data_IF_599048799078
#
_entry.id   IF_599048799078
#
_cell.length_a   1.000
_cell.length_b   1.000
_cell.length_c   1.000
_cell.angle_alpha   90.00
_cell.angle_beta   90.00
_cell.angle_gamma   90.00
#
_symmetry.space_group_name_H-M   'P 1'
#
loop_
_entity.id
_entity.type
_entity.pdbx_description
1 polymer ?
#
# COMPACT_ATOMS: atom_id res chain seq x y z
N UNK A 1 3.95 6.65 21.98
CA UNK A 1 2.93 6.83 21.74
C UNK A 1 2.09 6.48 22.71
N UNK A 2 0.87 7.13 23.20
CA UNK A 2 -0.54 6.46 23.56
C UNK A 2 -1.22 5.44 23.39
N UNK A 3 -1.12 5.87 21.68
CA UNK A 3 -2.67 5.58 21.41
C UNK A 3 -1.83 4.39 19.71
N UNK A 4 -1.69 5.42 19.14
CA UNK A 4 -0.87 5.03 17.59
C UNK A 4 0.18 3.89 17.92
N UNK A 5 0.22 2.80 18.81
CA UNK A 5 1.19 1.74 19.16
C UNK A 5 1.74 1.19 17.76
N UNK A 6 2.53 0.04 18.14
CA UNK A 6 3.31 -1.03 17.71
C UNK A 6 1.95 -2.01 17.09
N UNK A 7 1.79 -2.03 18.66
CA UNK A 7 0.24 -3.15 18.79
C UNK A 7 -1.10 -2.54 17.64
N UNK A 8 -1.32 -1.23 17.82
CA UNK A 8 -2.22 -1.31 17.41
C UNK A 8 -1.94 -1.36 15.74
N UNK A 9 -0.93 -0.77 15.05
CA UNK A 9 -0.58 -1.02 13.64
C UNK A 9 -0.63 -2.87 13.14
N UNK A 10 -0.07 -3.86 13.90
CA UNK A 10 0.24 -5.13 14.03
C UNK A 10 -1.72 -5.35 14.01
N UNK A 11 -2.23 -4.90 14.91
CA UNK A 11 -3.65 -5.04 14.22
C UNK A 11 -4.43 -4.52 13.35
N UNK A 12 -4.04 -3.39 12.90
CA UNK A 12 -4.36 -2.76 11.58
C UNK A 12 -4.15 -3.95 10.20
N UNK A 13 -2.89 -4.30 10.49
CA UNK A 13 -2.49 -5.48 9.12
C UNK A 13 -3.22 -6.32 9.55
N UNK A 14 -3.56 -6.66 10.48
CA UNK A 14 -4.49 -8.26 10.10
C UNK A 14 -5.81 -8.07 10.03
N UNK A 15 -6.14 -6.93 10.05
CA UNK A 15 -8.05 -6.36 9.96
C UNK A 15 -7.80 -6.45 8.24
N UNK A 16 -6.63 -6.34 7.20
CA UNK A 16 -6.25 -6.39 5.99
C UNK A 16 -6.69 -7.43 5.37
N UNK A 17 -6.22 -8.61 6.02
CA UNK A 17 -5.55 -10.11 6.12
C UNK A 17 -6.70 -10.69 4.86
N UNK A 18 -8.30 -10.10 4.91
CA UNK A 18 -8.96 -10.81 4.21
C UNK A 18 -9.52 -10.52 2.90
N UNK A 19 -8.60 -8.92 1.87
CA UNK A 19 -8.89 -8.98 0.84
C UNK A 19 -9.07 -10.05 -0.42
N UNK A 20 -8.09 -10.64 -0.43
CA UNK A 20 -7.93 -11.63 -1.41
C UNK A 20 -8.05 -13.15 -1.15
N UNK A 21 -9.11 -13.28 0.18
CA UNK A 21 -9.21 -15.05 0.68
C UNK A 21 -10.51 -15.34 -0.47
N UNK A 22 -10.72 -16.04 -1.50
CA UNK A 22 -11.95 -16.64 -2.23
C UNK A 22 -12.26 -18.12 -0.80
N UNK A 23 -14.01 -18.42 -1.17
CA UNK A 23 -14.25 -19.93 -0.99
C UNK A 23 -14.00 -20.63 -1.89
N UNK A 24 -13.16 -21.92 -1.58
CA UNK A 24 -13.02 -23.42 -2.77
C UNK A 24 -13.64 -24.20 -1.72
N UNK A 25 -14.55 -24.77 -2.53
CA UNK A 25 -15.34 -25.95 -2.29
C UNK A 25 -13.87 -27.36 -1.94
N UNK A 26 -13.09 -27.33 -2.28
CA UNK A 26 -12.24 -28.12 -1.92
C UNK A 26 -11.07 -27.80 -1.29
N UNK A 27 -11.02 -26.59 -0.25
CA UNK A 27 -10.23 -25.86 0.46
C UNK A 27 -11.04 -26.58 2.25
N UNK A 28 -11.34 -27.28 2.37
CA UNK A 28 -11.65 -27.58 3.50
C UNK A 28 -10.99 -28.97 3.89
N UNK A 29 -10.34 -30.12 2.98
CA UNK A 29 -9.61 -30.70 3.08
C UNK A 29 -8.16 -30.84 2.45
N UNK A 30 -7.27 -31.57 2.84
CA UNK A 30 -6.09 -31.38 2.23
C UNK A 30 -5.73 -32.62 1.25
N UNK A 31 -5.73 -31.49 0.03
CA UNK A 31 -5.87 -32.41 -1.19
C UNK A 31 -4.35 -32.09 -2.52
N UNK A 32 -3.50 -32.54 -2.73
CA UNK A 32 -2.44 -32.32 -3.47
C UNK A 32 -2.90 -31.59 -4.98
N UNK A 33 -3.59 -32.54 -5.44
CA UNK A 33 -4.25 -32.16 -6.99
C UNK A 33 -5.04 -30.70 -7.04
N UNK A 34 -5.62 -30.10 -5.99
CA UNK A 34 -6.10 -29.11 -5.83
C UNK A 34 -5.00 -27.74 -5.99
N UNK A 35 -4.18 -28.30 -4.96
CA UNK A 35 -2.89 -27.51 -4.79
C UNK A 35 -1.76 -26.73 -6.18
N UNK A 36 -1.56 -28.44 -6.37
CA UNK A 36 -0.87 -28.05 -7.48
C UNK A 36 -1.74 -27.36 -8.85
N UNK A 37 -2.92 -27.63 -8.97
CA UNK A 37 -3.86 -26.78 -10.01
C UNK A 37 -3.94 -25.19 -9.86
N UNK A 38 -4.45 -24.65 -8.60
CA UNK A 38 -3.95 -23.48 -8.08
C UNK A 38 -2.86 -22.70 -8.28
N UNK A 39 -1.63 -23.28 -7.88
CA UNK A 39 -0.54 -22.93 -7.85
C UNK A 39 -0.07 -22.70 -9.54
N UNK A 40 -0.32 -23.46 -10.23
CA UNK A 40 -0.09 -23.49 -11.75
C UNK A 40 -1.33 -22.20 -11.97
N UNK A 41 -2.07 -22.19 -11.71
CA UNK A 41 -2.92 -20.98 -12.39
C UNK A 41 -2.64 -19.67 -11.28
N UNK A 42 -2.19 -19.49 -10.36
CA UNK A 42 -1.32 -18.12 -9.77
C UNK A 42 -0.04 -18.01 -10.14
N UNK A 43 0.67 -18.86 -10.31
CA UNK A 43 1.86 -18.78 -11.19
C UNK A 43 1.66 -18.36 -12.49
N UNK A 44 1.13 -18.80 -13.05
CA UNK A 44 0.74 -18.26 -14.81
C UNK A 44 -0.05 -16.51 -14.51
N UNK A 45 -0.90 -16.61 -13.38
CA UNK A 45 -1.41 -14.70 -13.29
C UNK A 45 -0.18 -13.89 -13.17
N UNK A 46 0.61 -14.06 -11.81
CA UNK A 46 1.57 -13.70 -11.70
C UNK A 46 2.74 -13.07 -13.04
N UNK A 47 3.01 -14.23 -13.90
CA UNK A 47 4.06 -14.37 -14.62
C UNK A 47 3.11 -13.40 -16.00
N UNK A 48 2.12 -13.79 -16.12
CA UNK A 48 1.05 -12.99 -17.17
C UNK A 48 1.63 -11.45 -16.75
N UNK A 49 1.10 -11.04 -15.26
CA UNK A 49 0.92 -9.96 -14.81
C UNK A 49 2.56 -9.31 -15.38
N UNK A 50 3.45 -9.85 -14.49
CA UNK A 50 5.35 -9.32 -14.54
C UNK A 50 5.23 -8.94 -16.00
N UNK A 51 4.90 -10.08 -17.17
CA UNK A 51 5.00 -9.48 -18.78
C UNK A 51 4.18 -8.19 -19.08
N UNK A 52 3.13 -8.23 -18.33
CA UNK A 52 2.29 -6.96 -18.83
C UNK A 52 3.36 -5.64 -18.22
N UNK A 53 3.24 -5.47 -17.20
CA UNK A 53 4.33 -4.43 -16.09
C UNK A 53 5.88 -4.38 -17.15
N UNK A 54 6.33 -5.14 -17.48
CA UNK A 54 7.80 -5.19 -18.19
C UNK A 54 7.26 -4.43 -19.56
N UNK A 55 6.24 -5.28 -20.38
CA UNK A 55 6.03 -4.66 -22.12
C UNK A 55 5.87 -3.30 -21.76
N UNK A 56 4.98 -2.90 -20.50
CA UNK A 56 4.51 -1.24 -20.55
C UNK A 56 5.45 -0.37 -21.06
N UNK A 57 5.20 0.51 -22.08
CA UNK A 57 6.20 1.36 -22.84
C UNK A 57 6.00 2.50 -21.91
N UNK A 58 7.20 3.28 -21.12
CA UNK A 58 7.14 4.49 -20.61
C UNK A 58 7.00 5.45 -21.37
N UNK A 59 6.65 5.36 -22.90
CA UNK A 59 6.83 6.46 -23.67
C UNK A 59 5.05 7.40 -23.64
N UNK A 60 4.30 6.15 -22.98
CA UNK A 60 2.73 6.83 -22.78
C UNK A 60 2.56 8.14 -21.60
N UNK A 61 3.47 7.97 -21.21
CA UNK A 61 3.42 9.24 -20.13
C UNK A 61 3.68 10.58 -20.99
N UNK A 62 4.27 10.45 -21.70
CA UNK A 62 4.76 12.04 -22.76
C UNK A 62 3.58 12.31 -23.18
N UNK A 63 2.47 11.03 -23.63
CA UNK A 63 0.90 11.61 -24.06
C UNK A 63 0.17 12.74 -22.86
N UNK A 64 0.61 12.80 -21.68
CA UNK A 64 0.11 13.23 -20.80
C UNK A 64 0.53 14.88 -20.59
N UNK A 65 1.31 15.43 -21.60
CA UNK A 65 1.57 16.90 -21.34
C UNK A 65 0.62 16.90 -22.02
N UNK A 66 0.11 18.36 -21.68
CA UNK A 66 -0.96 19.35 -21.65
C UNK A 66 -1.74 18.86 -21.53
N UNK A 67 -1.94 17.97 -20.79
CA UNK A 67 -3.72 17.21 -20.25
C UNK A 67 -4.57 18.40 -19.14
N UNK A 68 -5.57 18.80 -19.63
CA UNK A 68 -6.50 19.41 -19.20
C UNK A 68 -7.22 18.49 -17.77
N UNK A 69 -6.54 19.09 -16.55
CA UNK A 69 -7.06 18.88 -15.42
C UNK A 69 -7.98 19.89 -14.57
N UNK A 70 -8.74 18.86 -13.94
CA UNK A 70 -9.75 19.76 -12.97
C UNK A 70 -9.75 19.68 -11.34
N UNK A 71 -9.65 20.31 -11.17
CA UNK A 71 -9.57 20.82 -9.47
C UNK A 71 -10.22 19.52 -8.79
N UNK A 72 -9.88 18.87 -7.80
CA UNK A 72 -10.38 17.80 -7.63
C UNK A 72 -11.82 18.41 -6.31
N UNK A 73 -11.29 19.41 -5.95
CA UNK A 73 -12.73 20.10 -5.10
C UNK A 73 -13.69 20.62 -5.73
N UNK A 74 -13.72 21.14 -7.23
CA UNK A 74 -14.95 21.18 -8.24
C UNK A 74 -15.25 19.58 -8.20
N UNK A 75 -14.46 18.63 -8.51
CA UNK A 75 -15.15 17.24 -8.62
C UNK A 75 -16.13 17.03 -7.68
N UNK A 76 -15.52 17.36 -6.53
CA UNK A 76 -16.21 16.60 -4.28
C UNK A 76 -17.60 17.43 -4.92
N UNK A 77 -17.62 18.92 -5.13
CA UNK A 77 -18.68 19.92 -4.59
C UNK A 77 -20.18 19.38 -5.79
N UNK A 78 -19.52 18.46 -6.69
CA UNK A 78 -20.54 18.87 -7.97
C UNK A 78 -20.19 20.23 -9.15
N UNK A 79 -19.56 21.14 -8.77
CA UNK A 79 -19.90 22.05 -9.60
C UNK A 79 -19.92 22.23 -11.32
N UNK A 80 -20.26 22.65 -11.49
CA UNK A 80 -20.61 23.03 -13.50
C UNK A 80 -18.59 23.52 -13.76
N UNK A 81 -18.48 22.42 -14.27
CA UNK A 81 -17.26 22.77 -14.98
C UNK A 81 -17.17 23.30 -16.41
N UNK A 82 -16.45 24.52 -16.39
CA UNK A 82 -16.17 25.10 -17.56
C UNK A 82 -15.00 24.90 -17.75
N UNK A 83 -14.37 25.08 -19.59
CA UNK A 83 -13.68 25.41 -20.14
C UNK A 83 -12.38 26.42 -19.34
N UNK A 84 -13.03 27.46 -18.53
CA UNK A 84 -12.06 28.14 -18.18
C UNK A 84 -11.45 27.69 -16.56
N UNK A 85 -12.33 26.51 -15.95
CA UNK A 85 -11.70 26.40 -14.49
C UNK A 85 -10.62 25.45 -15.11
N UNK A 86 -10.60 24.76 -16.54
CA UNK A 86 -9.77 23.52 -16.33
C UNK A 86 -8.77 24.32 -16.21
N UNK A 87 -7.30 23.85 -15.13
CA UNK A 87 -5.92 24.07 -15.61
C UNK A 87 -5.46 23.08 -16.29
N UNK A 88 -4.49 23.31 -17.30
CA UNK A 88 -3.61 22.37 -18.07
C UNK A 88 -2.26 22.26 -17.63
N UNK A 89 -1.71 20.90 -17.29
CA UNK A 89 -0.94 20.68 -16.74
C UNK A 89 0.06 20.51 -17.90
N UNK A 90 1.24 21.00 -17.23
CA UNK A 90 2.29 21.06 -18.73
C UNK A 90 3.41 20.27 -17.58
N UNK A 91 4.17 19.53 -18.52
CA UNK A 91 4.97 18.52 -17.69
C UNK A 91 6.20 19.63 -17.27
N UNK A 92 6.99 19.53 -16.43
CA UNK A 92 8.14 20.57 -16.44
C UNK A 92 9.92 19.64 -16.32
N UNK A 93 10.86 20.22 -17.35
CA UNK A 93 11.74 19.68 -17.89
C UNK A 93 12.48 18.51 -16.97
N UNK A 94 12.37 18.46 -15.94
CA UNK A 94 12.68 17.80 -15.01
C UNK A 94 12.10 16.45 -15.11
N UNK A 95 10.75 16.15 -15.10
CA UNK A 95 9.76 15.31 -15.09
C UNK A 95 10.15 14.88 -16.72
N UNK A 96 10.26 15.57 -17.62
CA UNK A 96 10.76 14.79 -19.16
C UNK A 96 11.70 14.60 -19.06
N UNK A 97 12.75 15.09 -18.84
CA UNK A 97 14.07 13.89 -18.27
C UNK A 97 14.03 12.96 -17.69
N UNK A 98 13.65 12.80 -16.96
CA UNK A 98 13.13 11.56 -15.95
C UNK A 98 12.62 10.52 -16.89
N UNK A 99 11.46 10.88 -17.30
CA UNK A 99 10.68 10.18 -18.24
C UNK A 99 11.80 9.31 -19.65
N UNK A 100 12.27 10.26 -20.15
CA UNK A 100 13.16 10.02 -20.52
C UNK A 100 14.61 8.83 -20.34
N UNK A 101 15.09 9.15 -19.34
CA UNK A 101 15.41 8.12 -18.55
C UNK A 101 14.98 6.66 -18.58
N UNK A 102 13.66 6.75 -18.33
CA UNK A 102 12.89 5.43 -18.11
C UNK A 102 12.95 4.82 -19.66
N UNK A 103 12.80 5.25 -20.53
CA UNK A 103 12.64 4.80 -22.31
C UNK A 103 13.76 4.65 -22.13
N UNK A 104 15.27 4.74 -21.91
CA UNK A 104 16.39 4.42 -22.04
C UNK A 104 16.46 2.94 -21.15
N UNK A 105 16.48 3.41 -20.59
CA UNK A 105 16.20 1.99 -19.53
C UNK A 105 15.47 0.76 -20.06
N UNK A 106 14.12 1.57 -20.79
CA UNK A 106 13.09 0.42 -21.12
C UNK A 106 13.88 -0.05 -22.50
N UNK A 107 14.44 0.37 -23.27
CA UNK A 107 15.13 0.14 -24.57
C UNK A 107 16.35 -0.68 -24.57
N UNK A 108 16.52 -0.25 -23.33
CA UNK A 108 18.52 -1.14 -22.97
C UNK A 108 17.91 -2.30 -22.36
N UNK A 109 16.81 -2.74 -21.61
CA UNK A 109 16.79 -3.71 -20.87
C UNK A 109 16.85 -5.21 -21.75
N UNK A 110 17.43 -6.52 -20.64
CA UNK A 110 17.50 -7.60 -21.32
C UNK A 110 16.05 -8.04 -21.12
N UNK A 111 15.76 -9.14 -22.38
CA UNK A 111 14.62 -9.69 -22.69
C UNK A 111 13.74 -10.70 -21.14
N UNK A 112 12.57 -10.14 -21.21
CA UNK A 112 11.95 -10.91 -19.92
C UNK A 112 12.28 -12.15 -19.16
N UNK A 113 12.64 -12.67 -18.24
CA UNK A 113 13.24 -13.84 -18.01
C UNK A 113 11.54 -14.30 -17.29
N UNK A 114 11.32 -15.24 -17.91
CA UNK A 114 10.25 -15.87 -17.37
C UNK A 114 10.85 -16.88 -16.42
N UNK A 115 11.79 -17.42 -16.12
CA UNK A 115 12.41 -18.63 -15.73
C UNK A 115 11.80 -17.71 -13.95
N UNK A 116 12.67 -16.64 -14.34
CA UNK A 116 13.38 -15.69 -12.93
C UNK A 116 11.99 -15.52 -12.14
N UNK A 117 11.05 -15.27 -12.81
CA UNK A 117 9.63 -14.63 -12.36
C UNK A 117 9.12 -15.94 -11.72
N UNK A 118 9.20 -17.28 -12.26
CA UNK A 118 8.52 -18.01 -11.62
C UNK A 118 9.38 -18.35 -10.56
N UNK A 119 10.29 -18.47 -10.17
CA UNK A 119 11.42 -18.37 -9.23
C UNK A 119 11.07 -17.29 -7.85
N UNK A 120 10.65 -16.00 -8.33
CA UNK A 120 10.22 -15.05 -7.74
C UNK A 120 8.76 -15.42 -7.44
N UNK A 121 7.55 -16.01 -7.87
CA UNK A 121 6.66 -16.32 -7.65
C UNK A 121 6.37 -17.17 -6.06
N UNK A 122 7.73 -18.53 -6.33
CA UNK A 122 7.84 -19.82 -5.53
C UNK A 122 8.40 -19.35 -4.43
N UNK A 123 9.06 -17.97 -4.38
CA UNK A 123 9.56 -17.55 -3.21
C UNK A 123 8.62 -16.39 -2.27
N UNK A 124 8.11 -16.10 -3.04
CA UNK A 124 6.72 -15.11 -2.24
C UNK A 124 5.86 -16.03 -1.66
N UNK A 125 5.35 -17.07 -2.55
CA UNK A 125 4.60 -18.27 -2.02
C UNK A 125 4.93 -18.55 -0.53
N UNK A 126 6.18 -18.72 -0.60
CA UNK A 126 6.74 -19.09 0.52
C UNK A 126 6.73 -19.12 1.58
N UNK A 127 7.38 -17.57 1.65
CA UNK A 127 7.50 -16.48 2.74
C UNK A 127 6.01 -15.96 3.31
N UNK A 128 5.05 -16.38 1.70
CA UNK A 128 3.77 -16.02 2.57
C UNK A 128 3.17 -17.03 3.13
N UNK A 129 3.93 -18.40 3.28
CA UNK A 129 3.17 -19.74 4.00
C UNK A 129 3.29 -19.39 5.36
N UNK A 130 4.83 -18.50 5.29
CA UNK A 130 5.70 -18.15 6.89
C UNK A 130 4.59 -17.63 7.99
N UNK A 131 4.53 -16.36 7.15
CA UNK A 131 4.13 -15.10 7.35
C UNK A 131 2.53 -15.21 7.95
N UNK A 132 1.65 -16.15 7.66
CA UNK A 132 0.25 -16.66 7.90
C UNK A 132 0.37 -17.66 9.02
N UNK A 133 1.35 -18.43 9.35
CA UNK A 133 1.56 -19.22 10.39
C UNK A 133 2.23 -18.11 11.33
N UNK A 134 2.93 -17.33 11.36
CA UNK A 134 3.35 -16.57 12.28
C UNK A 134 2.08 -15.72 12.73
N UNK A 135 1.61 -15.00 11.37
CA UNK A 135 0.15 -13.53 12.33
C UNK A 135 -1.08 -14.59 12.43
N UNK A 136 -1.48 -15.58 11.98
CA UNK A 136 -2.55 -15.92 12.23
C UNK A 136 -2.78 -16.52 13.52
N UNK A 137 -4.42 -16.72 14.80
CA UNK A 137 -4.32 -16.72 15.58
C UNK A 137 -4.02 -18.95 15.32
N UNK A 138 -3.28 -18.64 16.36
CA UNK A 138 -3.27 -20.42 16.59
C UNK A 138 -4.28 -21.69 16.29
N UNK A 139 -5.71 -20.85 16.84
CA UNK A 139 -7.03 -21.87 16.98
C UNK A 139 -7.45 -21.83 15.06
N UNK A 140 -7.30 -20.87 14.68
CA UNK A 140 -7.75 -20.32 13.07
C UNK A 140 -6.69 -21.12 12.21
N UNK A 141 -5.55 -21.18 12.22
CA UNK A 141 -4.80 -21.29 11.76
C UNK A 141 -4.58 -23.25 11.69
N UNK A 142 -5.09 -23.60 12.87
CA UNK A 142 -5.34 -25.29 13.15
C UNK A 142 -6.87 -25.99 12.59
N UNK A 143 -7.08 -24.74 11.56
CA UNK A 143 -8.80 -25.15 11.13
C UNK A 143 -8.41 -25.63 9.01
N UNK A 144 -7.34 -24.67 8.93
CA UNK A 144 -6.69 -24.46 7.44
C UNK A 144 -6.60 -26.15 7.16
N UNK A 145 -6.75 -26.78 6.33
CA UNK A 145 -6.59 -28.20 5.82
C UNK A 145 -5.61 -28.23 5.18
N UNK A 146 -5.15 -27.15 4.46
CA UNK A 146 -4.12 -27.12 3.35
C UNK A 146 -3.43 -25.14 3.24
N UNK A 147 -2.18 -24.94 4.29
CA UNK A 147 -1.61 -23.68 4.24
C UNK A 147 -1.22 -23.43 3.01
N UNK A 148 -0.68 -24.01 1.89
CA UNK A 148 -0.24 -23.74 0.78
C UNK A 148 -1.93 -23.59 -0.12
N UNK A 149 -2.41 -23.95 0.09
CA UNK A 149 -3.93 -23.75 -0.80
C UNK A 149 -4.57 -22.05 0.02
N UNK A 150 -4.13 -21.74 1.11
CA UNK A 150 -4.89 -20.58 1.64
C UNK A 150 -4.04 -19.74 1.43
N UNK A 151 -2.74 -19.48 1.30
CA UNK A 151 -1.20 -18.80 0.64
C UNK A 151 -1.39 -18.39 -0.65
N UNK A 152 -2.44 -19.41 -1.29
CA UNK A 152 -2.86 -18.66 -3.20
C UNK A 152 -4.12 -17.46 -2.64
N UNK A 153 -4.66 -17.99 -1.83
CA UNK A 153 -5.92 -16.49 -1.51
C UNK A 153 -7.02 -17.78 -1.95
N UNK A 154 -7.22 -18.94 -1.03
CA UNK A 154 -8.49 -20.21 -1.27
C UNK A 154 -8.64 -20.51 0.48
N UNK A 155 -9.97 -20.64 0.24
CA UNK A 155 -9.85 -21.27 1.88
C UNK A 155 -11.52 -22.03 1.90
N UNK A 156 -11.85 -22.86 3.21
CA UNK A 156 -13.33 -23.19 3.42
C UNK A 156 -13.90 -22.06 3.67
N UNK A 157 -15.70 -22.02 3.44
CA UNK A 157 -16.16 -21.47 3.90
C UNK A 157 -16.50 -21.12 5.58
N UNK A 158 -15.83 -22.22 6.16
CA UNK A 158 -16.03 -22.11 7.66
C UNK A 158 -15.01 -21.12 8.27
N UNK A 159 -13.47 -21.21 7.51
CA UNK A 159 -12.78 -20.70 7.87
C UNK A 159 -12.36 -18.63 7.28
N UNK A 160 -13.63 -18.80 6.00
CA UNK A 160 -13.68 -17.69 5.44
C UNK A 160 -15.07 -16.80 6.64
N UNK A 161 -15.95 -17.55 7.16
CA UNK A 161 -15.91 -16.55 8.67
C UNK A 161 -15.69 -16.13 10.01
N UNK A 162 -15.04 -17.03 10.21
CA UNK A 162 -13.57 -16.54 11.42
C UNK A 162 -13.02 -15.74 10.70
N UNK A 163 -12.31 -15.77 9.68
CA UNK A 163 -11.77 -14.24 9.01
C UNK A 163 -12.33 -13.39 9.07
N UNK A 164 -13.51 -12.80 8.84
CA UNK A 164 -14.62 -12.12 9.22
C UNK A 164 -14.55 -11.66 10.21
N UNK A 165 -15.18 -12.60 10.97
CA UNK A 165 -15.28 -12.27 12.40
C UNK A 165 -14.39 -11.71 13.51
N UNK A 166 -12.90 -12.12 13.22
CA UNK A 166 -11.39 -11.84 13.89
C UNK A 166 -11.12 -10.42 12.59
N UNK A 167 -11.34 -10.09 11.61
CA UNK A 167 -11.31 -8.59 11.29
C UNK A 167 -12.38 -7.82 11.83
N UNK A 168 -13.45 -8.14 12.13
CA UNK A 168 -14.65 -7.18 12.73
C UNK A 168 -14.19 -6.49 13.94
N UNK A 169 -13.77 -7.85 15.04
CA UNK A 169 -13.25 -7.63 16.07
C UNK A 169 -12.17 -6.58 16.33
N UNK A 170 -10.91 -6.96 15.22
CA UNK A 170 -10.48 -5.73 15.06
C UNK A 170 -10.32 -4.60 14.46
N UNK A 171 -11.35 -4.94 14.03
CA UNK A 171 -11.70 -3.06 13.44
C UNK A 171 -12.36 -2.33 14.28
N UNK A 172 -13.56 -3.28 14.91
CA UNK A 172 -14.25 -2.30 16.24
C UNK A 172 -12.65 -1.74 17.41
N UNK A 173 -11.75 -2.86 17.65
CA UNK A 173 -10.51 -2.47 18.35
C UNK A 173 -9.80 -0.91 18.19
N UNK A 174 -9.53 -1.27 16.67
CA UNK A 174 -8.88 -0.07 16.15
C UNK A 174 -9.70 1.33 16.27
N UNK A 175 -11.28 1.36 15.76
CA UNK A 175 -11.60 2.37 15.96
C UNK A 175 -12.10 2.94 17.28
N UNK A 176 -12.37 1.89 18.29
CA UNK A 176 -12.13 2.55 19.45
C UNK A 176 -10.94 3.53 19.74
N UNK A 177 -9.59 3.06 19.45
CA UNK A 177 -8.33 3.36 20.09
C UNK A 177 -8.16 4.84 19.08
N UNK A 178 -8.95 5.19 18.07
CA UNK A 178 -9.05 6.10 17.26
C UNK A 178 -9.88 6.82 17.39
N UNK A 179 -11.33 6.79 18.32
CA UNK A 179 -11.74 7.42 18.84
C UNK A 179 -11.35 8.22 19.71
N UNK A 180 -10.77 7.52 20.63
CA UNK A 180 -10.21 7.97 21.83
C UNK A 180 -8.95 8.82 21.69
N UNK A 181 -8.29 8.20 20.74
CA UNK A 181 -6.78 9.63 19.67
C UNK A 181 -7.97 10.90 19.48
N UNK A 182 -8.83 10.94 18.62
CA UNK A 182 -9.51 12.30 18.16
C UNK A 182 -10.40 13.01 19.20
N UNK A 183 -10.66 12.16 20.38
CA UNK A 183 -11.04 13.05 21.88
C UNK A 183 -10.03 14.25 22.28
N UNK A 184 -8.65 13.43 22.32
CA UNK A 184 -7.40 13.73 23.03
C UNK A 184 -6.57 15.14 21.84
N UNK A 185 -7.20 14.86 20.79
CA UNK A 185 -6.84 15.65 19.93
C UNK A 185 -7.86 16.99 19.44
N UNK A 186 -9.21 16.96 19.82
CA UNK A 186 -10.21 17.84 20.26
C UNK A 186 -9.70 18.41 21.03
N UNK A 187 -9.24 18.09 22.01
CA UNK A 187 -8.98 18.46 23.51
C UNK A 187 -7.66 19.96 23.72
N UNK A 188 -7.12 19.17 22.95
CA UNK A 188 -5.58 19.81 22.72
C UNK A 188 -5.70 21.10 21.90
N UNK A 189 -5.92 22.11 21.45
CA UNK A 189 -5.98 23.21 20.97
C UNK A 189 -4.74 23.00 20.20
N UNK A 190 -4.42 22.32 19.18
CA UNK A 190 -3.33 22.63 18.13
C UNK A 190 -3.84 23.62 17.38
N UNK A 191 -3.00 24.49 16.86
CA UNK A 191 -3.41 25.52 15.71
C UNK A 191 -3.42 24.82 14.21
N UNK A 192 -4.33 25.08 13.43
CA UNK A 192 -4.28 24.42 12.34
C UNK A 192 -2.97 24.52 11.57
N UNK A 193 -2.39 25.34 11.51
CA UNK A 193 -0.91 25.90 10.65
C UNK A 193 -0.23 24.40 11.54
N UNK A 194 -0.23 24.20 12.74
CA UNK A 194 0.75 22.92 13.09
C UNK A 194 0.22 21.87 12.57
N UNK A 195 -0.85 21.58 12.58
CA UNK A 195 -1.89 20.63 11.66
C UNK A 195 -1.36 20.19 10.32
N UNK A 196 -1.79 21.36 9.94
CA UNK A 196 -1.54 21.42 8.16
C UNK A 196 0.19 20.70 7.99
N UNK A 197 0.60 21.51 9.05
CA UNK A 197 2.45 20.75 8.85
C UNK A 197 2.79 19.45 8.88
N UNK A 198 2.41 18.93 10.13
CA UNK A 198 1.95 17.48 9.73
C UNK A 198 1.68 16.34 9.13
N UNK A 199 1.87 16.47 7.94
CA UNK A 199 1.56 15.79 6.84
C UNK A 199 3.02 15.61 5.72
N UNK A 200 3.44 14.39 6.94
CA UNK A 200 4.88 13.87 5.81
C UNK A 200 4.28 12.72 5.55
N UNK A 201 3.01 12.06 4.45
CA UNK A 201 3.57 11.21 3.77
C UNK A 201 4.51 10.66 2.86
N UNK A 202 4.49 9.40 3.20
CA UNK A 202 5.41 8.74 2.16
C UNK A 202 7.38 9.37 2.34
N UNK A 203 7.48 10.26 3.60
CA UNK A 203 9.11 10.53 3.85
C UNK A 203 9.94 10.10 4.55
N UNK A 204 10.86 9.69 4.32
CA UNK A 204 11.79 8.94 4.95
C UNK A 204 12.72 9.79 6.20
N UNK A 205 12.41 9.49 7.36
CA UNK A 205 13.06 9.75 8.13
C UNK A 205 14.84 9.71 8.28
N UNK A 206 15.19 10.33 7.96
CA UNK A 206 16.94 10.16 8.00
C UNK A 206 17.84 10.53 9.61
N UNK A 207 17.01 10.95 10.24
CA UNK A 207 18.02 11.39 11.52
C UNK A 207 16.52 11.98 12.59
N UNK A 208 16.70 12.03 13.63
CA UNK A 208 15.97 12.40 14.75
C UNK A 208 16.31 13.00 16.14
N UNK A 209 17.02 14.21 16.05
CA UNK A 209 17.30 14.84 17.45
C UNK A 209 16.47 15.41 18.76
N UNK A 210 16.71 15.41 19.55
CA UNK A 210 16.06 16.22 20.86
C UNK A 210 17.32 17.49 21.33
N UNK A 211 17.26 18.40 21.07
CA UNK A 211 17.88 19.71 21.33
C UNK A 211 17.24 20.29 22.16
N UNK A 212 17.87 20.30 23.61
CA UNK A 212 17.09 20.97 24.88
C UNK A 212 15.61 20.58 24.94
N UNK A 213 14.86 21.11 24.37
CA UNK A 213 13.12 21.03 24.31
C UNK A 213 12.35 21.01 23.23
N UNK A 214 13.95 20.71 21.84
CA UNK A 214 13.01 20.87 20.91
C UNK A 214 13.40 19.58 20.06
N UNK A 215 12.31 19.18 19.18
CA UNK A 215 12.50 17.80 18.33
C UNK A 215 12.43 17.98 16.90
N UNK A 216 14.13 17.39 16.41
CA UNK A 216 14.54 18.18 15.26
C UNK A 216 14.46 16.66 14.42
N UNK A 217 13.52 16.95 13.66
CA UNK A 217 13.21 15.56 12.69
C UNK A 217 14.07 16.13 11.57
N UNK A 218 15.14 15.19 11.04
CA UNK A 218 15.39 15.28 9.25
C UNK A 218 14.33 14.24 8.30
N UNK A 219 13.94 14.78 7.46
CA UNK A 219 13.03 14.20 6.30
C UNK A 219 13.75 13.78 5.10
N UNK A 220 13.96 13.11 4.23
CA UNK A 220 14.18 12.74 3.32
C UNK A 220 12.45 12.61 2.52
N UNK A 221 12.44 13.71 1.52
CA UNK A 221 11.21 13.88 0.55
C UNK A 221 11.41 13.14 -0.81
N UNK A 222 12.38 12.70 -1.42
CA UNK A 222 12.24 11.85 -2.27
C UNK A 222 11.18 11.24 -2.56
N UNK A 223 10.30 11.31 -3.43
CA UNK A 223 9.20 10.65 -3.28
C UNK A 223 7.99 10.30 -2.79
N UNK A 224 7.86 11.35 -1.89
CA UNK A 224 7.02 11.98 -0.45
C UNK A 224 6.18 12.53 -0.62
N UNK A 225 4.31 12.71 -0.44
CA UNK A 225 4.26 13.89 -0.67
C UNK A 225 4.40 14.92 0.72
N UNK A 226 4.55 15.61 0.55
CA UNK A 226 4.42 16.90 1.54
C UNK A 226 3.34 17.74 1.08
N UNK A 227 2.64 18.87 2.41
CA UNK A 227 1.88 19.72 1.37
C UNK A 227 2.40 21.20 1.25
N UNK A 228 3.77 20.80 1.17
CA UNK A 228 5.23 22.00 1.23
C UNK A 228 5.73 22.02 -0.33
N UNK A 229 5.38 22.58 -1.38
CA UNK A 229 6.39 22.50 -2.40
C UNK A 229 7.62 23.50 -1.91
N UNK A 230 7.77 24.06 -0.99
CA UNK A 230 8.96 24.81 -0.60
C UNK A 230 9.13 24.35 1.10
N UNK A 231 9.99 23.52 1.18
CA UNK A 231 10.81 23.32 2.85
C UNK A 231 12.06 24.25 1.94
N UNK A 232 12.63 25.63 2.34
CA UNK A 232 13.46 25.77 2.66
C UNK A 232 14.78 24.87 3.46
N UNK A 233 15.67 24.50 3.20
CA UNK A 233 16.87 23.60 4.00
C UNK A 233 16.70 24.58 5.62
N UNK A 234 15.55 25.41 5.84
CA UNK A 234 15.98 25.72 7.29
C UNK A 234 14.63 24.82 8.38
N UNK A 235 15.93 24.40 9.45
CA UNK A 235 15.21 23.68 10.60
C UNK A 235 13.93 24.28 10.90
N UNK A 236 12.86 23.54 11.30
CA UNK A 236 11.66 24.10 12.10
C UNK A 236 12.06 23.61 13.08
N UNK A 237 11.78 24.59 14.14
CA UNK A 237 12.27 24.20 15.28
C UNK A 237 10.69 24.43 16.26
N UNK A 238 10.46 23.55 16.91
CA UNK A 238 9.15 23.28 17.45
C UNK A 238 9.39 23.15 18.80
#
# INVERSE_FOLDING_TARGET
MRYLTKEWYELSQMTDFLFDVRVHKGAGVFNEGLYQRLYKIKEKEFVDMQQEIYDTDPRFMLEEDETAMVPLDMFINEEIISEEDQLVYSMSPEEKDHIQKLIEEYDSRPPFDKYDCKKTFANIHETRIREIMDKLPHELYQQIADVRVFSLGYCSKAVKNQLKALSSDNEKMMNNILNEYDKVQQEENIPQIIEERFSFHDCEVTDLKVEKKDLVIHLNTDGGFTNFNVIPKEVSHF
#
